data_IF_362093041156
#
_entry.id   IF_362093041156
#
_cell.length_a   1.000
_cell.length_b   1.000
_cell.length_c   1.000
_cell.angle_alpha   90.00
_cell.angle_beta   90.00
_cell.angle_gamma   90.00
#
_symmetry.space_group_name_H-M   'P 1'
#
loop_
_entity.id
_entity.type
_entity.pdbx_description
1 polymer ?
#
# COMPACT_ATOMS: atom_id res chain seq x y z
N UNK A 1 -17.62 -7.61 -9.22
CA UNK A 1 -16.41 -6.37 -9.83
C UNK A 1 -14.72 -7.51 -10.11
N UNK A 2 -14.63 -7.07 -10.77
CA UNK A 2 -13.77 -7.61 -11.80
C UNK A 2 -12.07 -6.97 -11.05
N UNK A 3 -11.67 -7.85 -10.20
CA UNK A 3 -10.29 -7.35 -9.33
C UNK A 3 -9.04 -7.51 -9.84
N UNK A 4 -9.16 -8.08 -11.23
CA UNK A 4 -7.77 -8.23 -11.99
C UNK A 4 -7.80 -7.16 -12.21
N UNK A 5 -6.17 -6.66 -12.50
CA UNK A 5 -5.33 -5.41 -12.93
C UNK A 5 -4.40 -5.83 -14.18
N UNK A 6 -4.25 -4.83 -14.95
CA UNK A 6 -3.04 -4.73 -15.82
C UNK A 6 -2.15 -3.65 -15.63
N UNK A 7 -0.70 -4.24 -15.61
CA UNK A 7 -0.14 -2.89 -15.96
C UNK A 7 0.35 -2.46 -17.08
N UNK A 8 0.85 -1.28 -17.58
CA UNK A 8 1.05 -0.93 -19.06
C UNK A 8 1.87 -1.86 -19.75
N UNK A 9 2.69 -3.01 -18.93
CA UNK A 9 3.73 -3.54 -19.45
C UNK A 9 3.06 -4.76 -20.18
N UNK A 10 1.77 -5.15 -19.49
CA UNK A 10 1.00 -6.45 -19.89
C UNK A 10 1.12 -7.46 -18.23
N UNK A 11 1.44 -7.04 -17.85
CA UNK A 11 1.33 -8.10 -15.99
C UNK A 11 0.20 -7.86 -15.83
N UNK A 12 -0.42 -9.27 -15.38
CA UNK A 12 -1.61 -9.27 -14.83
C UNK A 12 -1.46 -9.91 -13.51
N UNK A 13 -2.53 -9.02 -12.50
CA UNK A 13 -2.23 -9.56 -11.35
C UNK A 13 -3.88 -9.37 -10.46
N UNK A 14 -3.87 -10.04 -10.02
CA UNK A 14 -5.54 -10.07 -8.74
C UNK A 14 -5.35 -9.50 -7.51
N UNK A 15 -6.33 -8.59 -7.26
CA UNK A 15 -6.14 -7.90 -5.64
C UNK A 15 -7.47 -8.73 -4.90
N UNK A 16 -7.35 -9.01 -3.62
CA UNK A 16 -8.67 -9.20 -2.81
C UNK A 16 -8.09 -9.06 -1.10
N UNK A 17 -9.32 -8.85 -0.46
CA UNK A 17 -9.06 -8.53 0.80
C UNK A 17 -8.14 -9.26 1.85
N UNK A 18 -7.16 -9.42 2.63
CA UNK A 18 -6.99 -10.12 3.77
C UNK A 18 -7.73 -10.71 4.27
N UNK A 19 -7.36 -12.04 5.02
CA UNK A 19 -8.19 -12.54 5.39
C UNK A 19 -7.44 -13.51 6.80
N UNK A 20 -7.80 -13.63 7.84
CA UNK A 20 -7.20 -14.09 8.69
C UNK A 20 -6.74 -15.87 8.18
N UNK A 21 -6.61 -16.34 7.48
CA UNK A 21 -6.04 -17.71 7.04
C UNK A 21 -4.89 -17.48 6.20
N UNK A 22 -4.94 -16.32 5.71
CA UNK A 22 -3.94 -15.53 4.91
C UNK A 22 -2.21 -15.04 5.64
N UNK A 23 -2.42 -15.53 6.93
CA UNK A 23 -1.17 -15.41 7.76
C UNK A 23 -0.11 -15.67 7.33
N UNK A 24 0.05 -17.43 7.18
CA UNK A 24 1.15 -18.02 6.84
C UNK A 24 1.74 -17.65 5.05
N UNK A 25 0.80 -17.29 4.07
CA UNK A 25 0.98 -16.47 2.84
C UNK A 25 2.00 -15.53 2.59
N UNK A 26 1.09 -14.72 4.19
CA UNK A 26 1.98 -13.12 3.93
C UNK A 26 3.12 -13.41 4.90
N UNK A 27 3.35 -14.29 5.71
CA UNK A 27 4.72 -14.32 6.99
C UNK A 27 5.82 -14.94 5.32
N UNK A 28 5.52 -15.54 4.41
CA UNK A 28 6.19 -16.06 3.45
C UNK A 28 6.44 -14.89 2.53
N UNK A 29 5.81 -14.07 2.25
CA UNK A 29 5.99 -13.16 1.77
C UNK A 29 6.77 -12.16 1.99
N UNK A 30 7.09 -11.67 3.16
CA UNK A 30 7.91 -11.15 3.87
C UNK A 30 9.43 -11.44 3.64
N UNK A 31 9.10 -12.70 3.92
CA UNK A 31 10.63 -13.27 3.29
C UNK A 31 11.39 -13.11 2.08
N UNK A 32 10.55 -12.67 0.97
CA UNK A 32 11.31 -12.32 -0.30
C UNK A 32 11.11 -10.96 -0.34
N UNK A 33 10.84 -9.58 0.67
CA UNK A 33 11.05 -8.63 0.29
C UNK A 33 12.22 -8.45 0.93
N UNK A 34 13.19 -6.88 0.35
CA UNK A 34 14.26 -6.78 0.64
C UNK A 34 14.49 -5.94 2.03
N UNK A 35 15.61 -6.37 2.80
CA UNK A 35 15.90 -5.24 3.98
C UNK A 35 15.73 -3.52 3.89
N UNK A 36 15.77 -2.78 3.11
CA UNK A 36 15.81 -1.70 2.68
C UNK A 36 13.97 -1.58 2.62
N UNK A 37 13.75 -2.56 1.79
CA UNK A 37 11.60 -2.12 1.78
C UNK A 37 10.65 -2.97 3.40
N UNK A 38 11.95 -3.47 3.74
CA UNK A 38 10.91 -3.64 5.22
C UNK A 38 11.36 -2.23 6.00
N UNK A 39 12.33 -1.76 5.80
CA UNK A 39 12.71 -1.23 6.69
C UNK A 39 11.80 0.51 6.13
N UNK A 40 11.61 0.40 4.81
CA UNK A 40 10.98 1.15 4.58
C UNK A 40 9.14 1.52 5.13
N UNK A 41 8.83 0.41 4.79
CA UNK A 41 7.45 -0.20 5.00
C UNK A 41 6.84 0.02 6.84
N UNK A 42 7.82 -0.36 7.19
CA UNK A 42 7.80 -0.04 9.05
C UNK A 42 8.67 0.90 9.56
N UNK A 43 9.26 2.02 8.63
CA UNK A 43 9.43 2.97 9.43
C UNK A 43 10.53 2.93 10.20
N UNK A 44 11.62 1.62 10.28
CA UNK A 44 12.69 1.42 11.07
C UNK A 44 13.53 -0.07 10.92
N UNK A 45 14.44 -0.08 11.85
CA UNK A 45 15.22 -1.39 11.71
C UNK A 45 14.03 -2.47 12.12
N UNK A 46 13.90 -3.78 10.88
CA UNK A 46 12.97 -4.84 11.52
C UNK A 46 13.69 -5.77 10.48
N UNK A 47 14.42 -7.09 10.97
CA UNK A 47 14.82 -8.13 10.42
C UNK A 47 13.93 -9.13 10.12
N UNK A 48 12.71 -9.00 10.73
CA UNK A 48 11.19 -9.95 10.73
C UNK A 48 10.34 -9.30 10.76
N UNK A 49 9.12 -10.09 10.54
CA UNK A 49 7.85 -8.99 10.58
C UNK A 49 7.33 -10.45 11.58
N UNK A 50 7.09 -9.45 13.02
CA UNK A 50 6.28 -10.12 13.92
C UNK A 50 5.38 -11.47 14.00
N UNK A 51 4.56 -11.59 14.65
CA UNK A 51 3.53 -12.71 14.81
C UNK A 51 2.03 -11.52 14.72
N UNK A 52 2.30 -10.84 15.64
CA UNK A 52 1.49 -9.93 15.88
C UNK A 52 1.15 -8.59 14.82
N UNK A 53 2.23 -8.37 14.02
CA UNK A 53 2.34 -7.47 12.99
C UNK A 53 0.89 -8.28 11.92
N UNK A 54 1.46 -9.26 11.60
CA UNK A 54 1.13 -10.29 10.56
C UNK A 54 -0.21 -10.68 10.63
N UNK A 55 -0.76 -11.01 11.86
CA UNK A 55 -2.19 -11.08 12.37
C UNK A 55 -3.06 -9.38 12.35
N UNK A 56 -2.17 -8.36 12.70
CA UNK A 56 -2.68 -7.30 12.30
C UNK A 56 -3.02 -6.76 10.67
N UNK A 57 -2.61 -7.18 10.34
CA UNK A 57 -2.61 -7.09 8.46
C UNK A 57 -3.70 -7.82 7.80
N UNK A 58 -4.22 -9.36 8.71
CA UNK A 58 -4.91 -9.97 8.18
C UNK A 58 -6.08 -10.17 8.64
N UNK A 59 -6.23 -9.29 9.51
CA UNK A 59 -7.85 -8.87 10.30
C UNK A 59 -8.86 -8.34 9.45
N UNK A 60 -9.98 -8.92 9.09
CA UNK A 60 -11.02 -7.91 8.06
C UNK A 60 -12.12 -7.08 8.66
N UNK A 61 -12.32 -7.60 10.00
CA UNK A 61 -13.39 -6.92 11.19
C UNK A 61 -13.19 -5.64 11.51
N UNK A 62 -12.23 -4.58 11.09
CA UNK A 62 -11.77 -3.14 11.73
C UNK A 62 -12.15 -2.10 10.16
N UNK A 63 -12.97 -1.58 10.64
CA UNK A 63 -13.76 -0.88 9.41
C UNK A 63 -13.16 0.60 9.06
N UNK A 64 -12.01 1.00 9.79
CA UNK A 64 -10.91 1.43 9.43
C UNK A 64 -9.66 0.97 9.06
N UNK A 65 -9.08 -0.25 9.28
CA UNK A 65 -8.19 -0.71 8.77
C UNK A 65 -7.89 -1.64 7.15
N UNK A 66 -7.90 -2.07 6.41
CA UNK A 66 -7.74 -2.43 5.36
C UNK A 66 -6.65 -2.94 4.68
N UNK A 67 -6.73 -4.80 4.44
CA UNK A 67 -5.37 -4.73 3.95
C UNK A 67 -5.56 -5.47 2.70
N UNK A 68 -5.13 -5.59 1.59
CA UNK A 68 -5.34 -5.79 0.31
C UNK A 68 -4.37 -6.71 -0.04
N UNK A 69 -4.47 -7.75 -0.48
CA UNK A 69 -3.32 -8.82 -1.04
C UNK A 69 -3.67 -8.89 -2.43
N UNK A 70 -2.32 -8.63 -3.12
CA UNK A 70 -2.25 -8.72 -4.95
C UNK A 70 -1.19 -10.01 -5.49
N UNK A 71 -2.25 -11.03 -5.92
CA UNK A 71 -1.54 -12.02 -6.19
C UNK A 71 -1.58 -12.43 -7.39
N UNK A 72 -0.09 -12.62 -8.46
CA UNK A 72 -0.05 -13.29 -9.49
C UNK A 72 -1.01 -13.93 -10.18
N UNK A 73 -1.02 -14.34 -11.66
CA UNK A 73 -2.07 -14.94 -12.07
C UNK A 73 -1.82 -16.59 -11.58
N UNK A 74 -0.73 -17.03 -11.22
CA UNK A 74 -0.29 -18.40 -10.75
C UNK A 74 -0.66 -18.78 -9.40
N UNK A 75 -1.34 -17.50 -8.75
CA UNK A 75 -1.34 -17.35 -7.39
C UNK A 75 -0.69 -17.06 -6.13
N UNK A 76 0.72 -16.49 -7.10
CA UNK A 76 1.97 -16.05 -5.42
C UNK A 76 1.73 -14.63 -5.10
N UNK A 77 1.68 -14.81 -4.17
CA UNK A 77 1.57 -13.12 -3.27
C UNK A 77 2.42 -12.40 -3.90
N UNK A 78 1.98 -11.17 -4.73
CA UNK A 78 3.28 -10.74 -4.81
C UNK A 78 3.61 -8.93 -4.41
N UNK A 79 2.18 -8.63 -3.66
CA UNK A 79 2.27 -7.25 -3.35
C UNK A 79 0.97 -6.84 -2.24
N UNK A 80 1.94 -6.37 -0.98
CA UNK A 80 0.42 -5.96 0.17
C UNK A 80 -0.05 -4.65 -0.11
N UNK A 81 -0.80 -4.20 0.29
CA UNK A 81 -1.17 -2.59 0.55
C UNK A 81 -2.01 -2.65 1.74
N UNK A 82 -2.14 -1.23 2.53
CA UNK A 82 -2.79 -1.22 3.81
C UNK A 82 -3.12 -0.08 3.73
N UNK A 83 -4.71 0.09 3.95
CA UNK A 83 -5.22 2.14 3.78
C UNK A 83 -5.82 1.66 5.37
N UNK A 84 -5.35 2.71 5.99
CA UNK A 84 -5.72 2.99 7.76
C UNK A 84 -6.59 4.28 7.85
N UNK A 85 -7.52 4.27 7.58
CA UNK A 85 -8.79 5.50 7.80
C UNK A 85 -8.82 6.09 9.24
N UNK A 86 -8.27 7.41 9.51
CA UNK A 86 -9.12 8.58 10.45
C UNK A 86 -10.01 8.38 10.68
N UNK A 87 -10.11 8.16 12.54
CA UNK A 87 -11.34 8.24 13.29
C UNK A 87 -12.57 9.11 12.16
N UNK A 88 -12.20 10.11 12.10
CA UNK A 88 -13.31 10.88 11.26
C UNK A 88 -13.57 10.82 9.98
N UNK A 89 -12.97 9.61 9.34
CA UNK A 89 -13.28 9.20 8.29
C UNK A 89 -12.79 10.10 7.25
N UNK A 90 -12.06 10.81 7.15
CA UNK A 90 -11.67 11.75 6.14
C UNK A 90 -10.45 11.45 5.98
N UNK A 91 -9.15 10.88 6.65
CA UNK A 91 -8.04 10.60 5.56
C UNK A 91 -7.86 9.15 5.72
N UNK A 92 -6.90 9.14 4.84
CA UNK A 92 -6.20 7.27 4.45
C UNK A 92 -5.02 7.47 4.96
N UNK A 93 -4.67 6.47 5.02
CA UNK A 93 -2.79 6.41 5.70
C UNK A 93 -2.17 4.84 4.48
N UNK A 94 -1.71 5.05 3.56
CA UNK A 94 -1.37 4.05 2.47
C UNK A 94 -0.12 3.36 2.73
N UNK A 95 0.43 2.24 2.54
CA UNK A 95 1.47 1.72 2.47
C UNK A 95 1.46 0.70 2.15
N UNK A 96 2.34 0.35 0.93
CA UNK A 96 2.52 -0.48 -0.16
C UNK A 96 4.34 -1.45 0.22
N UNK A 97 3.89 -2.90 -0.47
CA UNK A 97 5.34 -3.56 -0.24
C UNK A 97 5.03 -4.34 -1.18
N UNK A 98 6.22 -4.36 -2.05
CA UNK A 98 6.07 -5.59 -3.17
C UNK A 98 7.37 -6.79 -3.36
N UNK A 99 7.16 -7.89 -3.43
CA UNK A 99 7.93 -8.82 -3.73
C UNK A 99 9.48 -8.55 -4.49
N UNK A 100 10.28 -8.70 -3.76
CA UNK A 100 11.88 -8.42 -4.56
C UNK A 100 11.65 -8.28 -6.10
N UNK A 101 11.51 -9.73 -6.06
CA UNK A 101 11.26 -10.23 -7.85
C UNK A 101 9.96 -10.01 -8.68
N UNK A 102 9.28 -8.95 -8.60
CA UNK A 102 8.31 -8.25 -8.92
C UNK A 102 8.69 -6.42 -9.15
N UNK A 103 9.05 -6.03 -8.24
CA UNK A 103 9.60 -5.00 -8.83
C UNK A 103 9.91 -4.47 -10.39
N UNK A 104 9.34 -3.13 -10.16
CA UNK A 104 9.66 -2.57 -11.95
C UNK A 104 8.45 -2.80 -12.93
N UNK A 105 7.31 -4.04 -12.56
CA UNK A 105 6.62 -4.30 -13.31
C UNK A 105 5.48 -3.40 -13.39
N UNK A 106 5.23 -2.31 -12.67
CA UNK A 106 3.97 -1.60 -12.35
C UNK A 106 2.84 -1.72 -11.42
N UNK A 107 3.45 -2.79 -11.25
CA UNK A 107 2.38 -3.23 -9.97
C UNK A 107 2.23 -2.37 -8.97
N UNK A 108 3.23 -1.87 -8.22
CA UNK A 108 3.23 -0.32 -7.14
C UNK A 108 2.34 0.51 -7.93
N UNK A 109 2.42 0.82 -8.85
CA UNK A 109 1.26 2.40 -10.11
C UNK A 109 -0.08 1.42 -9.67
N UNK A 110 -0.40 0.49 -9.93
CA UNK A 110 -1.85 -0.26 -10.81
C UNK A 110 -2.30 -0.60 -9.05
N UNK A 111 -1.69 -0.48 -8.04
CA UNK A 111 -2.15 -0.65 -6.96
C UNK A 111 -2.58 -0.01 -5.84
N UNK A 112 -1.47 1.26 -5.61
CA UNK A 112 -1.93 2.34 -5.32
C UNK A 112 -2.84 3.26 -6.12
N UNK A 113 -3.40 3.00 -6.90
CA UNK A 113 -4.55 3.67 -7.52
C UNK A 113 -6.05 2.99 -7.58
N UNK A 114 -5.53 0.84 -7.28
CA UNK A 114 -6.90 0.97 -6.76
C UNK A 114 -7.17 1.44 -5.39
N UNK A 115 -6.36 0.96 -4.09
CA UNK A 115 -6.05 1.66 -2.88
C UNK A 115 -6.99 3.05 -3.13
N UNK A 116 -6.53 3.99 -3.78
CA UNK A 116 -7.27 5.09 -4.02
C UNK A 116 -8.50 5.42 -4.22
N UNK A 117 -8.86 4.59 -4.95
CA UNK A 117 -10.09 4.25 -6.07
C UNK A 117 -11.19 3.91 -4.84
N UNK A 118 -10.63 2.80 -4.02
CA UNK A 118 -11.28 2.11 -2.30
C UNK A 118 -11.70 3.44 -1.56
N UNK A 119 -10.54 4.38 -1.19
CA UNK A 119 -10.40 5.30 -0.65
C UNK A 119 -11.63 5.99 -1.07
N UNK A 120 -11.79 6.55 -2.25
CA UNK A 120 -12.65 7.45 -3.05
C UNK A 120 -14.33 6.87 -2.55
N UNK A 121 -14.01 5.67 -3.05
CA UNK A 121 -15.38 4.79 -2.52
C UNK A 121 -16.01 4.97 -0.89
N UNK A 122 -14.82 4.70 0.07
CA UNK A 122 -15.39 4.64 1.42
C UNK A 122 -15.51 6.58 1.92
N UNK A 123 -15.34 7.22 0.78
CA UNK A 123 -15.78 9.02 1.34
C UNK A 123 -14.90 9.46 1.75
N UNK A 124 -13.54 9.18 2.13
CA UNK A 124 -12.46 9.59 2.48
C UNK A 124 -12.27 10.82 1.40
N UNK A 125 -11.36 11.57 1.73
CA UNK A 125 -11.05 13.08 1.50
C UNK A 125 -9.83 13.10 0.61
N UNK A 126 -8.89 12.28 1.30
CA UNK A 126 -7.33 12.53 1.12
C UNK A 126 -6.57 11.01 1.45
N UNK A 127 -5.65 10.76 0.67
CA UNK A 127 -4.85 9.86 0.93
C UNK A 127 -3.29 10.00 1.06
N UNK A 128 -2.76 9.98 2.36
CA UNK A 128 -1.66 10.09 2.82
C UNK A 128 -0.67 8.72 2.88
N UNK A 129 1.04 9.00 2.31
CA UNK A 129 1.85 8.11 2.40
C UNK A 129 2.86 8.76 3.34
N UNK A 130 3.35 7.98 4.12
CA UNK A 130 4.91 8.32 5.33
C UNK A 130 5.70 8.13 4.62
N UNK A 131 6.74 8.25 3.98
CA UNK A 131 7.93 8.38 3.43
C UNK A 131 9.43 8.31 3.88
N UNK A 132 10.20 7.16 4.19
CA UNK A 132 11.47 7.47 3.93
C UNK A 132 12.35 8.35 2.62
N UNK A 133 12.66 9.23 3.36
CA UNK A 133 13.29 10.29 2.33
C UNK A 133 14.28 9.59 1.26
N UNK A 134 14.81 8.10 1.76
CA UNK A 134 15.92 7.55 0.83
C UNK A 134 14.79 6.73 -0.54
N UNK A 135 13.05 6.69 0.08
CA UNK A 135 12.56 5.58 -0.46
C UNK A 135 12.27 6.25 -2.03
N UNK A 136 13.08 6.81 -3.10
CA UNK A 136 12.62 7.59 -4.14
C UNK A 136 12.46 6.61 -4.79
N UNK A 137 12.30 5.78 -5.42
CA UNK A 137 11.27 4.87 -5.90
C UNK A 137 9.85 4.92 -5.94
N UNK A 138 9.30 4.97 -4.40
CA UNK A 138 8.17 4.90 -4.50
C UNK A 138 7.61 6.57 -4.33
N UNK A 139 8.44 7.46 -3.60
CA UNK A 139 7.88 8.81 -3.92
C UNK A 139 7.75 9.57 -5.36
N UNK A 140 8.86 8.76 -6.40
CA UNK A 140 8.43 9.08 -7.78
C UNK A 140 7.41 8.81 -8.81
N UNK A 141 6.78 7.11 -8.12
CA UNK A 141 5.49 7.06 -8.79
C UNK A 141 4.48 7.58 -8.14
N UNK A 142 4.41 7.77 -6.39
CA UNK A 142 3.49 9.33 -5.57
C UNK A 142 3.20 10.03 -6.51
N UNK A 143 4.68 10.80 -7.15
CA UNK A 143 4.15 12.27 -7.62
C UNK A 143 3.91 12.27 -9.55
N UNK A 144 4.16 11.04 -9.71
CA UNK A 144 3.34 11.05 -11.20
C UNK A 144 2.07 10.97 -10.88
N UNK A 145 1.52 10.17 -9.85
CA UNK A 145 0.22 10.06 -9.49
C UNK A 145 -0.43 11.27 -8.96
N UNK A 146 -0.16 12.63 -8.81
CA UNK A 146 -0.58 13.31 -8.50
C UNK A 146 -0.72 13.82 -7.37
N UNK A 147 0.32 13.26 -5.96
CA UNK A 147 0.70 13.85 -5.05
C UNK A 147 1.78 14.66 -4.33
N UNK A 148 1.04 15.76 -3.79
CA UNK A 148 2.18 15.98 -3.43
C UNK A 148 3.27 15.85 -2.09
N UNK A 149 4.30 16.23 -2.52
CA UNK A 149 5.83 15.94 -1.50
C UNK A 149 6.35 16.94 -0.34
N UNK A 150 6.08 16.71 0.80
CA UNK A 150 6.52 17.88 2.09
C UNK A 150 6.93 17.12 3.09
N UNK A 151 8.17 17.92 3.43
CA UNK A 151 9.11 17.42 4.46
C UNK A 151 8.16 17.45 5.84
N UNK A 152 8.38 16.00 6.56
CA UNK A 152 7.73 15.73 8.00
C UNK A 152 8.43 17.08 8.81
N UNK A 153 7.35 17.87 9.48
CA UNK A 153 7.71 19.25 10.38
C UNK A 153 8.50 18.41 11.88
N UNK A 154 8.54 17.30 12.20
CA UNK A 154 9.00 16.46 13.51
C UNK A 154 10.02 15.74 13.01
N UNK A 155 10.26 14.83 11.72
CA UNK A 155 11.76 14.23 10.97
C UNK A 155 11.89 14.65 9.78
N UNK A 156 13.04 15.15 9.90
CA UNK A 156 13.80 15.42 8.40
C UNK A 156 14.47 14.35 7.56
N UNK A 157 14.09 13.31 8.36
CA UNK A 157 14.62 11.79 7.48
C UNK A 157 12.74 11.37 6.73
N UNK A 158 11.70 11.99 6.97
CA UNK A 158 10.43 11.35 6.50
C UNK A 158 9.69 12.80 5.57
N UNK A 159 8.74 12.16 4.49
CA UNK A 159 8.10 13.26 3.66
C UNK A 159 6.97 12.53 3.60
N UNK A 160 5.81 13.53 3.83
CA UNK A 160 4.45 13.41 3.99
C UNK A 160 3.98 13.31 2.67
N UNK A 161 3.62 12.65 1.99
CA UNK A 161 3.03 12.22 0.27
C UNK A 161 1.28 12.37 0.44
N UNK A 162 0.88 14.09 0.09
CA UNK A 162 -0.61 13.38 0.24
C UNK A 162 -1.25 13.92 -1.08
N UNK A 163 -2.15 13.07 -0.78
CA UNK A 163 -3.38 13.20 -2.37
C UNK A 163 -4.68 14.05 -2.14
N UNK A 164 -4.98 14.73 -2.30
CA UNK A 164 -6.33 14.98 -2.27
C UNK A 164 -7.50 13.79 -3.25
N UNK A 165 -8.35 13.39 -2.57
CA UNK A 165 -9.37 12.64 -3.26
C UNK A 165 -10.74 13.29 -4.07
N UNK A 166 -10.99 13.45 -5.64
CA UNK A 166 -11.43 14.63 -6.23
C UNK A 166 -12.60 14.16 -5.27
N UNK A 167 -13.06 15.74 -4.51
CA UNK A 167 -14.78 16.21 -4.96
C UNK A 167 -15.07 15.89 -6.59
N UNK A 168 -16.17 14.65 -6.11
CA UNK A 168 -16.62 14.53 -7.72
C UNK A 168 -17.13 15.76 -8.37
N UNK A 169 -16.61 16.85 -9.03
CA UNK A 169 -17.39 17.71 -9.45
C UNK A 169 -19.06 17.47 -9.71
N UNK A 170 -19.49 18.22 -8.86
CA UNK A 170 -21.13 17.75 -9.00
C UNK A 170 -21.54 18.68 -10.52
N UNK A 171 -21.48 17.64 -11.25
CA UNK A 171 -21.67 17.93 -12.23
C UNK A 171 -23.28 17.62 -13.30
#
# INVERSE_FOLDING_TARGET
MDNTLSTHTGFRFEVRRARPEDEPTLAEFFTHVTPDDLRFRFLGAVKEVSHERLVAMTRSDDAHFHNFLAFSIDGMLIAVATLASDRADRNGEVAICIRQDRKHLGVGWELLAYVAKYAEELGLKAIESIESRENRAAIEVERDMGFTVTTDPEDATLVLVRRELGARSAG
#
